data_IF_999650393562
#
_entry.id   IF_999650393562
#
_cell.length_a   1.000
_cell.length_b   1.000
_cell.length_c   1.000
_cell.angle_alpha   90.00
_cell.angle_beta   90.00
_cell.angle_gamma   90.00
#
_symmetry.space_group_name_H-M   'P 1'
#
loop_
_entity.id
_entity.type
_entity.pdbx_description
1 polymer ?
#
# COMPACT_ATOMS: atom_id res chain seq x y z
N UNK A 1 20.70 -33.81 7.60
CA UNK A 1 20.86 -33.17 5.95
C UNK A 1 18.98 -33.53 5.62
N UNK A 2 18.59 -32.86 5.55
CA UNK A 2 17.24 -32.63 4.70
C UNK A 2 16.90 -31.73 4.36
N UNK A 3 17.30 -31.90 3.06
CA UNK A 3 16.83 -30.44 2.11
C UNK A 3 15.45 -30.21 1.72
N UNK A 4 14.87 -29.07 2.55
CA UNK A 4 13.76 -28.65 1.89
C UNK A 4 13.78 -27.96 1.02
N UNK A 5 13.14 -28.82 -0.51
CA UNK A 5 12.87 -28.20 -2.15
C UNK A 5 12.51 -26.90 -1.49
N UNK A 6 12.85 -26.03 -1.99
CA UNK A 6 12.22 -24.84 -2.02
C UNK A 6 11.05 -24.91 -3.67
N UNK A 7 9.80 -25.19 -3.38
CA UNK A 7 9.16 -25.40 -4.21
C UNK A 7 8.85 -24.27 -5.06
N UNK A 8 9.65 -24.27 -6.36
CA UNK A 8 9.86 -22.92 -7.71
C UNK A 8 7.58 -23.29 -8.23
N UNK A 9 7.32 -22.24 -7.86
CA UNK A 9 6.07 -22.54 -8.42
C UNK A 9 5.74 -22.09 -9.90
N UNK A 10 5.51 -23.16 -10.57
CA UNK A 10 5.47 -22.81 -12.24
C UNK A 10 4.45 -21.90 -12.49
N UNK A 11 5.22 -21.15 -13.59
CA UNK A 11 3.73 -20.04 -14.01
C UNK A 11 2.71 -20.76 -14.57
N UNK A 12 1.53 -21.11 -14.44
CA UNK A 12 0.45 -21.20 -15.37
C UNK A 12 -0.88 -22.03 -14.89
N UNK A 13 -1.08 -21.99 -13.40
CA UNK A 13 -2.84 -21.89 -12.83
C UNK A 13 -3.36 -20.84 -12.05
N UNK A 14 -4.41 -19.87 -13.07
CA UNK A 14 -5.32 -18.89 -12.09
C UNK A 14 -5.23 -19.71 -10.42
N UNK A 15 -4.49 -19.34 -9.68
CA UNK A 15 -5.43 -19.25 -8.36
C UNK A 15 -6.17 -18.72 -8.04
N UNK A 16 -7.56 -19.20 -7.13
CA UNK A 16 -9.16 -18.49 -7.47
C UNK A 16 -8.49 -17.50 -6.87
N UNK A 17 -9.46 -16.39 -7.39
CA UNK A 17 -9.20 -14.73 -6.56
C UNK A 17 -10.54 -14.46 -6.83
N UNK A 18 -10.97 -13.48 -6.01
CA UNK A 18 -11.87 -12.34 -5.83
C UNK A 18 -11.72 -11.00 -6.51
N UNK A 19 -11.81 -11.25 -7.73
CA UNK A 19 -12.02 -9.05 -8.24
C UNK A 19 -13.04 -8.33 -7.71
N UNK A 20 -12.14 -7.39 -7.03
CA UNK A 20 -12.92 -6.06 -6.62
C UNK A 20 -12.70 -4.65 -7.38
N UNK A 21 -13.69 -4.21 -7.78
CA UNK A 21 -13.33 -2.88 -9.32
C UNK A 21 -14.39 -2.17 -8.87
N UNK A 22 -13.62 -0.64 -8.60
CA UNK A 22 -14.83 0.62 -8.91
C UNK A 22 -15.86 0.64 -9.17
N UNK A 23 -16.36 -0.40 -10.00
CA UNK A 23 -17.62 0.08 -11.00
C UNK A 23 -18.44 -1.15 -10.18
N UNK A 24 -17.91 -1.54 -9.26
CA UNK A 24 -18.43 -2.75 -8.47
C UNK A 24 -19.59 -2.19 -7.49
N UNK A 25 -21.00 -2.16 -7.89
CA UNK A 25 -22.31 -1.72 -7.15
C UNK A 25 -22.12 -1.38 -5.71
N UNK A 26 -21.23 -1.56 -5.24
CA UNK A 26 -20.95 -1.35 -3.44
C UNK A 26 -19.91 0.16 -3.40
N UNK A 27 -19.45 0.00 -4.55
CA UNK A 27 -18.08 0.95 -4.46
C UNK A 27 -18.19 2.26 -5.22
N UNK A 28 -19.63 2.57 -6.39
CA UNK A 28 -19.81 3.59 -6.84
C UNK A 28 -20.35 4.52 -6.43
N UNK A 29 -20.04 5.63 -6.82
CA UNK A 29 -20.20 7.01 -5.82
C UNK A 29 -19.26 7.23 -4.60
N UNK A 30 -18.36 6.00 -3.82
CA UNK A 30 -17.48 6.55 -3.31
C UNK A 30 -16.57 7.25 -3.44
N UNK A 31 -15.89 7.90 -2.30
CA UNK A 31 -15.05 8.90 -3.29
C UNK A 31 -13.59 8.48 -1.95
N UNK A 32 -13.96 7.66 -1.16
CA UNK A 32 -12.73 7.43 0.07
C UNK A 32 -12.74 8.42 1.39
N UNK A 33 -14.30 9.20 1.09
CA UNK A 33 -14.58 10.65 1.80
C UNK A 33 -14.65 9.80 3.66
N UNK A 34 -13.66 10.40 4.23
CA UNK A 34 -13.54 10.12 6.05
C UNK A 34 -12.79 9.40 6.00
N UNK A 35 -12.35 8.37 5.18
CA UNK A 35 -10.32 7.60 5.45
C UNK A 35 -9.76 8.43 5.72
N UNK A 36 -8.78 8.35 7.03
CA UNK A 36 -7.28 8.57 7.13
C UNK A 36 -6.45 7.94 6.86
N UNK A 37 -5.32 8.24 5.52
CA UNK A 37 -4.68 7.23 5.20
C UNK A 37 -3.03 8.11 5.35
N UNK A 38 -2.10 6.99 6.07
CA UNK A 38 -0.86 7.85 5.58
C UNK A 38 -0.45 6.83 4.70
N UNK A 39 0.94 7.95 4.34
CA UNK A 39 2.00 7.60 2.94
C UNK A 39 3.38 7.90 3.38
N UNK A 40 3.55 6.86 3.46
CA UNK A 40 4.89 6.81 4.27
C UNK A 40 6.33 6.64 2.91
N UNK A 41 7.02 7.56 2.52
CA UNK A 41 7.61 7.64 0.95
C UNK A 41 8.56 9.03 0.89
N UNK A 42 9.02 9.45 0.21
CA UNK A 42 10.21 10.42 -0.21
C UNK A 42 9.35 11.76 0.15
N UNK A 43 7.80 11.81 0.38
CA UNK A 43 7.48 13.63 0.62
C UNK A 43 6.20 13.34 -0.06
N UNK A 44 5.70 15.08 -0.73
CA UNK A 44 4.59 15.68 -1.90
C UNK A 44 5.34 16.62 -2.45
N UNK A 45 4.94 16.54 -3.28
CA UNK A 45 5.38 18.13 -4.16
C UNK A 45 3.47 18.68 -4.23
N UNK A 46 3.33 19.85 -2.97
CA UNK A 46 1.81 19.99 -3.01
C UNK A 46 1.15 20.72 -4.63
N UNK A 47 2.32 21.20 -4.71
CA UNK A 47 2.39 22.11 -6.22
C UNK A 47 2.09 21.38 -7.39
N UNK A 48 1.77 20.11 -7.02
CA UNK A 48 1.66 18.77 -8.43
C UNK A 48 0.24 18.80 -8.76
N UNK A 49 -0.22 18.77 -9.87
CA UNK A 49 -1.61 19.17 -10.67
C UNK A 49 -2.50 17.59 -10.35
N UNK A 50 -1.69 16.29 -9.86
CA UNK A 50 -2.37 15.54 -9.69
C UNK A 50 -2.06 15.22 -8.44
N UNK A 51 -1.65 16.34 -7.43
CA UNK A 51 -2.13 16.35 -5.78
C UNK A 51 -3.14 16.83 -5.51
N UNK A 52 -4.37 16.51 -4.76
CA UNK A 52 -5.21 17.49 -4.18
C UNK A 52 -4.86 17.56 -3.43
N UNK A 53 -5.64 18.14 -2.38
CA UNK A 53 -4.96 18.76 -0.80
C UNK A 53 -4.27 17.50 0.07
N UNK A 54 -3.33 17.70 0.53
CA UNK A 54 -2.97 16.83 1.91
C UNK A 54 -3.07 17.76 3.21
N UNK A 55 -3.14 16.75 3.64
CA UNK A 55 -2.22 17.59 5.70
C UNK A 55 -1.20 17.98 5.27
N UNK A 56 -0.45 18.62 6.60
CA UNK A 56 1.06 19.20 7.09
C UNK A 56 1.93 18.13 6.78
N UNK A 57 2.80 17.75 6.07
CA UNK A 57 3.54 17.02 5.41
C UNK A 57 4.22 17.02 6.55
N UNK A 58 5.25 16.04 6.94
CA UNK A 58 6.13 15.13 8.58
C UNK A 58 7.24 14.66 7.32
N UNK A 59 8.35 15.05 8.11
CA UNK A 59 9.57 14.50 7.74
C UNK A 59 9.95 13.54 9.33
N UNK A 60 10.51 12.24 8.88
CA UNK A 60 11.22 11.47 9.95
C UNK A 60 12.77 11.10 9.73
N UNK A 61 13.45 11.27 10.28
CA UNK A 61 14.79 11.06 9.91
C UNK A 61 15.39 9.82 10.05
N UNK A 62 17.03 9.43 10.10
CA UNK A 62 17.07 7.86 10.38
C UNK A 62 17.29 7.59 11.84
N UNK A 63 17.29 8.76 12.81
CA UNK A 63 16.92 8.75 14.52
C UNK A 63 15.82 8.42 14.74
N UNK A 64 14.87 8.72 14.47
CA UNK A 64 13.21 9.10 14.10
C UNK A 64 12.80 10.68 14.64
N UNK A 65 13.68 11.89 14.69
CA UNK A 65 13.05 12.75 14.99
C UNK A 65 12.32 12.92 13.61
N UNK A 66 11.26 13.70 14.14
CA UNK A 66 9.99 14.36 13.54
C UNK A 66 10.01 15.69 13.13
N UNK A 67 10.33 16.42 11.90
CA UNK A 67 10.52 17.74 12.01
C UNK A 67 9.46 17.82 10.62
N UNK A 68 8.61 19.47 10.90
CA UNK A 68 7.40 19.61 10.06
C UNK A 68 8.61 19.83 8.17
N UNK A 69 7.16 19.65 7.69
CA UNK A 69 7.83 19.83 5.86
C UNK A 69 7.90 17.83 5.48
N UNK A 70 7.95 18.03 4.53
CA UNK A 70 8.17 17.13 3.78
C UNK A 70 7.74 17.03 1.98
N UNK A 71 8.90 17.79 1.45
CA UNK A 71 8.73 18.31 0.46
C UNK A 71 9.51 16.92 -0.64
N UNK A 72 8.72 16.50 -1.38
CA UNK A 72 9.77 15.48 -2.43
C UNK A 72 10.74 15.84 -3.51
N UNK A 73 11.85 15.30 -3.55
CA UNK A 73 12.73 15.61 -4.45
C UNK A 73 13.26 14.70 -5.37
N UNK A 74 12.38 13.33 -5.05
CA UNK A 74 12.54 12.43 -5.66
C UNK A 74 11.20 11.79 -6.74
N UNK A 75 10.25 12.71 -6.35
CA UNK A 75 9.45 12.56 -6.95
C UNK A 75 8.48 10.86 -7.07
N UNK A 76 9.01 10.13 -6.08
CA UNK A 76 8.02 8.81 -5.87
C UNK A 76 6.52 9.04 -5.03
N UNK A 77 7.33 9.97 -4.02
CA UNK A 77 6.13 9.68 -2.83
C UNK A 77 4.71 11.08 -3.48
N UNK A 78 5.37 11.97 -4.45
CA UNK A 78 4.23 12.68 -5.07
C UNK A 78 3.02 11.91 -6.43
N UNK A 79 4.29 10.58 -6.92
CA UNK A 79 3.30 10.21 -7.84
C UNK A 79 2.53 8.84 -7.12
N UNK A 80 3.38 7.99 -6.15
CA UNK A 80 2.25 7.36 -5.27
C UNK A 80 1.05 8.40 -4.61
N UNK A 81 1.07 9.38 -4.10
CA UNK A 81 -0.01 10.25 -3.38
C UNK A 81 -0.74 10.40 -4.66
N UNK A 82 -0.54 10.81 -5.46
CA UNK A 82 -1.28 11.05 -7.08
C UNK A 82 -2.36 10.19 -7.42
N UNK A 83 -1.82 8.39 -7.32
CA UNK A 83 -2.32 7.69 -7.77
C UNK A 83 -3.66 7.24 -6.67
N UNK A 84 -3.23 7.79 -5.43
CA UNK A 84 -4.13 6.77 -3.98
C UNK A 84 -5.61 7.91 -4.53
N UNK A 85 -4.66 9.07 -4.78
CA UNK A 85 -6.17 10.55 -4.47
C UNK A 85 -6.99 10.53 -6.00
N UNK A 86 -6.10 9.64 -7.10
CA UNK A 86 -7.02 9.42 -8.33
C UNK A 86 -8.07 8.66 -8.06
N UNK A 87 -8.30 7.60 -6.92
CA UNK A 87 -9.34 6.52 -6.76
C UNK A 87 -9.85 7.47 -5.52
N UNK A 88 -9.74 7.67 -4.71
CA UNK A 88 -10.20 8.30 -2.97
C UNK A 88 -9.60 9.67 -3.11
N UNK A 89 -10.40 10.17 -3.60
CA UNK A 89 -10.07 11.85 -4.42
C UNK A 89 -10.24 12.63 -2.66
N UNK A 90 -11.10 12.07 -2.34
CA UNK A 90 -12.02 12.49 -0.92
C UNK A 90 -11.12 11.98 0.33
N UNK A 91 -10.27 11.04 0.42
CA UNK A 91 -9.19 10.42 1.42
C UNK A 91 -8.41 11.77 1.87
N UNK A 92 -8.43 11.58 3.55
CA UNK A 92 -7.80 12.65 4.46
C UNK A 92 -6.32 12.17 3.73
N UNK A 93 -5.29 12.33 2.87
CA UNK A 93 -3.86 12.11 3.24
C UNK A 93 -2.86 13.14 4.15
N UNK A 94 -2.15 12.04 4.92
CA UNK A 94 -1.03 12.26 5.64
C UNK A 94 -0.01 12.00 4.63
N UNK A 95 1.40 13.17 4.51
CA UNK A 95 2.31 12.82 4.11
C UNK A 95 3.45 12.17 4.74
N UNK A 96 4.15 11.00 5.23
CA UNK A 96 5.47 11.12 6.34
C UNK A 96 6.60 10.92 4.98
N UNK A 97 7.64 11.75 4.97
CA UNK A 97 8.36 11.69 4.57
C UNK A 97 9.79 10.60 5.05
N UNK A 98 10.16 9.78 4.29
CA UNK A 98 11.16 8.76 5.52
C UNK A 98 12.52 8.34 4.04
N UNK A 99 12.25 9.13 3.23
CA UNK A 99 13.34 8.63 2.11
C UNK A 99 13.30 10.05 1.97
N UNK A 100 15.16 10.33 1.98
CA UNK A 100 15.67 11.92 2.24
C UNK A 100 16.44 11.86 0.72
N UNK A 101 17.59 11.28 0.92
CA UNK A 101 18.32 11.87 -0.58
C UNK A 101 18.58 10.18 -1.32
N UNK A 102 17.87 9.20 -1.00
CA UNK A 102 18.17 7.98 -1.76
C UNK A 102 16.53 7.30 -1.02
N UNK A 103 16.39 6.43 -2.29
CA UNK A 103 15.04 5.47 -1.98
C UNK A 103 15.29 4.45 -0.60
N UNK A 104 15.92 5.40 0.27
CA UNK A 104 16.75 4.54 1.47
C UNK A 104 16.03 5.05 2.76
N UNK A 105 15.79 4.21 3.56
CA UNK A 105 15.79 5.04 5.35
C UNK A 105 16.20 3.73 6.26
N UNK A 106 15.90 4.19 7.51
CA UNK A 106 16.48 3.22 8.46
C UNK A 106 14.98 2.62 8.80
N UNK A 107 15.54 1.39 9.49
CA UNK A 107 14.31 0.84 10.44
C UNK A 107 13.47 1.52 11.08
N UNK A 108 14.35 2.34 12.29
CA UNK A 108 14.24 2.93 13.58
C UNK A 108 13.19 4.16 12.66
N UNK A 109 13.70 4.81 11.71
CA UNK A 109 12.88 6.05 10.94
C UNK A 109 11.16 5.42 10.33
N UNK A 110 11.36 4.41 9.91
CA UNK A 110 10.17 3.72 8.98
C UNK A 110 9.22 3.35 10.69
N UNK A 111 9.81 2.56 11.87
CA UNK A 111 9.25 2.14 12.93
C UNK A 111 8.35 3.73 13.43
N UNK A 112 9.61 4.69 13.67
CA UNK A 112 8.55 6.02 13.98
C UNK A 112 7.94 6.41 12.87
N UNK A 113 8.23 6.29 11.67
CA UNK A 113 6.79 7.05 10.84
C UNK A 113 5.57 5.74 11.08
N UNK A 114 5.65 4.96 11.55
CA UNK A 114 4.28 3.70 11.24
C UNK A 114 3.81 4.61 13.11
N UNK A 115 4.46 4.79 14.23
CA UNK A 115 4.11 5.09 15.54
C UNK A 115 3.67 6.57 15.17
N UNK A 116 3.80 7.43 14.25
CA UNK A 116 3.40 8.77 13.68
C UNK A 116 1.70 8.61 12.91
N UNK A 117 2.22 7.87 11.98
CA UNK A 117 0.42 7.31 11.50
C UNK A 117 -0.39 6.66 12.79
N UNK A 118 0.00 6.27 13.50
CA UNK A 118 -0.72 5.64 14.38
C UNK A 118 -1.44 6.83 15.58
N UNK A 119 -0.13 7.46 15.74
CA UNK A 119 -1.09 9.20 16.28
C UNK A 119 -1.58 9.94 15.69
N UNK A 120 -1.75 9.97 14.46
CA UNK A 120 -2.65 10.56 13.52
C UNK A 120 -3.88 10.24 13.55
N UNK A 121 -4.43 9.17 14.03
CA UNK A 121 -5.48 8.03 13.70
C UNK A 121 -5.46 8.04 12.46
N UNK A 122 -4.37 7.59 11.63
CA UNK A 122 -4.82 6.95 10.17
C UNK A 122 -5.28 5.33 10.14
N UNK A 123 -6.36 5.54 9.31
CA UNK A 123 -7.19 3.90 8.93
C UNK A 123 -6.40 3.14 8.49
N UNK A 124 -5.38 3.78 7.44
CA UNK A 124 -4.83 3.17 6.69
C UNK A 124 -3.53 3.46 6.44
N UNK A 125 -1.90 2.66 6.09
CA UNK A 125 -1.02 3.39 6.01
C UNK A 125 -0.14 2.37 4.60
N UNK A 126 -0.31 3.60 3.56
CA UNK A 126 0.70 2.89 2.39
C UNK A 126 2.08 3.17 2.48
N UNK A 127 2.88 2.34 2.00
CA UNK A 127 3.96 1.79 2.25
C UNK A 127 4.86 1.05 1.13
N UNK A 128 5.17 1.92 0.47
CA UNK A 128 5.31 2.02 -1.07
C UNK A 128 7.39 1.31 -0.92
N UNK A 129 7.52 1.03 0.36
CA UNK A 129 8.90 0.43 0.55
C UNK A 129 8.97 -0.34 1.44
N UNK A 130 9.72 -1.05 1.28
CA UNK A 130 10.33 -2.54 2.74
C UNK A 130 11.80 -3.00 2.31
N UNK A 131 12.34 -3.93 3.20
CA UNK A 131 13.84 -4.34 3.15
C UNK A 131 13.49 -5.91 3.31
N UNK A 132 14.04 -6.88 2.28
CA UNK A 132 14.17 -8.17 2.06
C UNK A 132 15.37 -8.59 3.32
N UNK A 133 15.89 -7.55 3.99
CA UNK A 133 16.97 -8.22 4.94
C UNK A 133 16.58 -8.66 6.33
N UNK A 134 16.66 -9.89 6.55
CA UNK A 134 16.49 -10.63 7.55
C UNK A 134 16.94 -9.91 9.22
N UNK A 135 17.81 -9.43 9.30
CA UNK A 135 18.07 -8.83 10.61
C UNK A 135 17.62 -7.83 11.30
N UNK A 136 16.55 -7.05 9.95
CA UNK A 136 15.90 -5.97 10.52
C UNK A 136 14.37 -6.75 10.95
N UNK A 137 14.35 -7.71 10.85
CA UNK A 137 12.63 -8.37 10.94
C UNK A 137 12.22 -7.73 12.27
N UNK A 138 12.70 -8.36 13.74
CA UNK A 138 12.54 -8.18 14.91
C UNK A 138 11.54 -6.71 15.24
N UNK A 139 12.88 -5.12 14.71
CA UNK A 139 12.59 -4.54 15.12
C UNK A 139 11.43 -3.55 14.00
N UNK A 140 11.33 -4.19 12.97
CA UNK A 140 10.61 -3.84 12.22
C UNK A 140 8.77 -4.88 12.48
N UNK A 141 9.19 -5.42 12.95
CA UNK A 141 7.54 -6.13 13.16
C UNK A 141 7.21 -5.70 14.45
N UNK A 142 8.04 -5.44 15.60
CA UNK A 142 7.41 -5.03 16.59
C UNK A 142 6.62 -3.75 16.56
N UNK A 143 6.59 -2.58 15.47
CA UNK A 143 6.11 -1.28 14.89
C UNK A 143 5.02 -2.05 14.07
N UNK A 144 4.93 -2.72 13.62
CA UNK A 144 4.05 -3.33 12.32
C UNK A 144 2.52 -3.67 13.35
N UNK A 145 3.48 -4.95 14.32
CA UNK A 145 2.81 -5.34 15.43
C UNK A 145 1.44 -4.23 15.52
N UNK A 146 2.59 -3.21 17.07
CA UNK A 146 1.52 -2.11 17.25
C UNK A 146 0.58 -1.53 16.27
N UNK A 147 1.22 -1.20 15.14
CA UNK A 147 0.00 -0.86 14.01
C UNK A 147 -1.13 -1.25 13.78
N UNK A 148 -1.06 -2.92 13.76
CA UNK A 148 -1.91 -3.84 13.41
C UNK A 148 -3.04 -3.97 14.56
N UNK A 149 -2.40 -4.05 15.75
CA UNK A 149 -3.18 -4.27 17.33
C UNK A 149 -3.96 -3.02 17.02
N UNK A 150 -3.82 -1.95 16.49
CA UNK A 150 -4.29 -0.62 16.64
C UNK A 150 -5.63 -0.81 15.57
N UNK A 151 -5.71 -1.86 14.84
CA UNK A 151 -6.66 -2.42 13.67
C UNK A 151 -6.40 -1.47 12.07
N UNK A 152 -5.44 -0.74 11.86
CA UNK A 152 -4.68 -0.07 10.74
C UNK A 152 -4.49 -1.15 9.93
N UNK A 153 -5.19 -0.77 8.66
CA UNK A 153 -4.55 -2.12 7.49
C UNK A 153 -3.07 -1.13 7.06
N UNK A 154 -2.76 -2.04 7.41
CA UNK A 154 -1.11 -1.93 7.14
C UNK A 154 -1.18 -2.60 4.94
N UNK A 155 -0.49 -1.69 4.24
CA UNK A 155 -0.99 -1.56 2.72
C UNK A 155 0.74 -1.52 2.00
N UNK A 156 1.48 -2.84 1.94
CA UNK A 156 2.77 -3.05 1.71
C UNK A 156 3.47 -4.17 0.48
N UNK A 157 4.14 -3.79 -0.65
CA UNK A 157 4.86 -4.96 -1.27
C UNK A 157 5.12 -6.16 -0.38
N UNK A 158 4.63 -7.29 -0.67
CA UNK A 158 4.57 -8.59 -0.11
C UNK A 158 5.52 -9.55 -0.76
N UNK A 159 5.56 -9.10 -2.17
CA UNK A 159 7.11 -10.03 -2.95
C UNK A 159 7.12 -8.82 -4.03
N UNK A 160 8.54 -8.62 -4.82
CA UNK A 160 8.83 -8.29 -5.96
C UNK A 160 10.55 -9.09 -6.27
N UNK A 161 10.44 -8.86 -7.51
CA UNK A 161 11.33 -9.59 -8.29
C UNK A 161 12.06 -10.76 -7.69
N UNK A 162 10.94 -11.70 -7.24
CA UNK A 162 11.16 -13.00 -6.54
C UNK A 162 11.70 -13.22 -5.04
N UNK A 163 11.95 -11.87 -4.57
CA UNK A 163 11.89 -12.19 -2.98
C UNK A 163 10.73 -11.09 -2.51
N UNK A 164 10.98 -11.41 -0.99
CA UNK A 164 9.97 -11.31 0.35
C UNK A 164 10.32 -10.20 0.59
N UNK A 165 9.26 -8.83 0.84
CA UNK A 165 9.54 -7.82 0.95
C UNK A 165 8.85 -7.91 2.20
N UNK A 166 9.34 -6.81 3.47
CA UNK A 166 8.76 -6.65 4.56
C UNK A 166 8.47 -5.23 4.66
N UNK A 167 7.56 -4.26 4.93
CA UNK A 167 6.81 -5.44 6.05
C UNK A 167 5.48 -5.57 5.60
N UNK A 168 5.22 -5.79 4.21
CA UNK A 168 3.94 -6.54 3.23
C UNK A 168 4.03 -8.14 3.13
N UNK A 169 5.37 -9.09 4.45
CA UNK A 169 5.02 -10.14 4.29
C UNK A 169 4.76 -10.33 5.79
N UNK A 170 4.96 -9.57 6.82
CA UNK A 170 4.30 -10.00 8.06
C UNK A 170 2.89 -10.10 8.00
N UNK A 171 2.26 -11.09 9.77
CA UNK A 171 0.83 -11.29 9.82
C UNK A 171 0.10 -10.02 9.69
N UNK A 172 -1.15 -9.82 9.81
CA UNK A 172 -1.90 -9.01 9.49
C UNK A 172 -1.78 -7.92 8.78
N UNK A 173 -0.32 -7.71 7.94
CA UNK A 173 -0.05 -6.44 6.91
C UNK A 173 -0.91 -7.13 5.45
N UNK A 174 -1.91 -6.43 4.56
CA UNK A 174 -2.09 -6.34 3.18
C UNK A 174 -1.43 -6.33 2.33
N UNK A 175 -0.72 -7.87 2.21
CA UNK A 175 0.35 -8.04 1.46
C UNK A 175 -0.35 -7.61 -0.28
N UNK A 176 0.96 -7.10 -0.62
CA UNK A 176 0.46 -6.66 -2.18
C UNK A 176 1.66 -7.19 -3.24
N UNK A 177 0.90 -7.91 -4.61
CA UNK A 177 1.98 -8.73 -5.81
C UNK A 177 1.63 -7.74 -6.79
N UNK A 178 2.42 -7.64 -7.63
CA UNK A 178 2.45 -6.82 -8.70
C UNK A 178 1.59 -7.83 -10.11
N UNK A 179 0.38 -6.93 -10.33
CA UNK A 179 -0.09 -7.81 -11.80
C UNK A 179 -0.31 -7.09 -12.75
N UNK A 180 0.48 -6.88 -13.60
CA UNK A 180 0.09 -6.35 -15.03
C UNK A 180 -1.34 -6.81 -15.76
N UNK A 181 -1.76 -7.81 -15.26
CA UNK A 181 -2.51 -8.15 -15.92
C UNK A 181 -3.79 -7.77 -15.22
N UNK A 182 -3.66 -7.32 -13.90
CA UNK A 182 -5.04 -6.94 -13.31
C UNK A 182 -5.53 -5.01 -13.69
N UNK A 183 -6.76 -5.07 -13.80
CA UNK A 183 -7.21 -3.34 -14.19
C UNK A 183 -6.85 -2.64 -13.25
N UNK A 184 -6.61 -1.42 -13.65
CA UNK A 184 -5.92 -0.10 -12.58
C UNK A 184 -7.00 0.31 -11.68
N UNK A 185 -8.17 -0.07 -12.03
CA UNK A 185 -9.70 -0.19 -11.18
C UNK A 185 -9.77 -0.52 -10.38
N UNK A 186 -9.05 -1.84 -9.93
CA UNK A 186 -9.50 -3.59 -9.63
C UNK A 186 -8.15 -3.68 -8.76
N UNK A 187 -8.75 -4.76 -7.76
CA UNK A 187 -8.10 -5.71 -7.05
C UNK A 187 -8.35 -7.08 -7.27
N UNK A 188 -7.74 -7.40 -6.64
CA UNK A 188 -7.91 -9.31 -6.96
C UNK A 188 -7.18 -9.95 -5.51
N UNK A 189 -8.13 -10.13 -5.06
CA UNK A 189 -7.98 -10.73 -3.68
C UNK A 189 -7.88 -12.20 -3.63
N UNK A 190 -6.70 -12.95 -3.03
CA UNK A 190 -6.10 -14.33 -3.06
C UNK A 190 -5.89 -14.90 -1.54
N UNK A 191 -5.97 -15.91 -1.32
CA UNK A 191 -5.30 -16.49 -0.59
C UNK A 191 -3.62 -16.88 -0.93
N UNK A 192 -2.40 -16.63 -0.16
CA UNK A 192 -1.23 -16.76 0.12
C UNK A 192 -1.11 -18.11 0.45
N UNK A 193 0.14 -18.55 0.49
CA UNK A 193 0.66 -19.65 0.27
C UNK A 193 0.73 -20.39 2.40
N UNK A 194 0.05 -19.39 3.19
CA UNK A 194 -0.30 -19.83 4.38
C UNK A 194 -1.68 -19.33 4.64
N UNK A 195 -2.23 -19.56 4.07
CA UNK A 195 -3.96 -18.85 3.62
C UNK A 195 -4.70 -17.26 3.99
N UNK A 196 -2.74 -16.66 4.24
CA UNK A 196 -3.29 -14.93 4.57
C UNK A 196 -3.56 -14.44 3.61
N UNK A 197 -4.51 -13.16 3.18
CA UNK A 197 -5.12 -12.48 2.30
C UNK A 197 -3.72 -11.53 1.98
N UNK A 198 -3.66 -11.96 0.58
CA UNK A 198 -2.84 -11.36 -0.49
C UNK A 198 -3.56 -10.30 -1.73
N UNK A 199 -3.44 -9.58 -1.96
CA UNK A 199 -3.51 -8.58 -3.20
C UNK A 199 -3.02 -8.49 -3.99
N UNK A 200 -3.54 -8.95 -5.08
CA UNK A 200 -2.68 -8.20 -6.44
C UNK A 200 -3.37 -7.17 -7.31
N UNK A 201 -2.71 -6.29 -7.38
CA UNK A 201 -3.00 -4.67 -8.53
C UNK A 201 -1.79 -4.93 -9.33
N UNK A 202 -2.70 -3.73 -10.39
CA UNK A 202 -2.04 -3.14 -11.44
C UNK A 202 -0.68 -2.66 -10.97
N UNK A 203 0.48 -2.68 -11.48
CA UNK A 203 1.89 -1.54 -11.09
C UNK A 203 1.53 -0.07 -12.14
N UNK A 204 0.49 -0.04 -13.18
CA UNK A 204 0.44 1.09 -13.66
C UNK A 204 0.00 2.31 -12.94
N UNK A 205 0.36 3.81 -12.94
CA UNK A 205 -0.53 5.01 -12.54
C UNK A 205 -1.44 5.38 -13.49
N UNK A 206 -1.81 6.46 -13.17
CA UNK A 206 -2.47 7.31 -14.50
C UNK A 206 -2.00 6.98 -15.86
N UNK A 207 -3.04 6.47 -17.05
CA UNK A 207 -2.21 6.57 -18.13
C UNK A 207 -1.60 8.14 -18.49
N UNK A 208 -0.75 8.07 -19.45
CA UNK A 208 -0.22 9.54 -19.94
C UNK A 208 -0.94 9.33 -21.91
N UNK A 209 -1.80 10.38 -21.98
CA UNK A 209 -2.00 10.80 -23.31
C UNK A 209 -1.17 10.58 -24.36
N UNK A 210 -1.29 9.62 -25.05
CA UNK A 210 -0.42 9.30 -26.33
C UNK A 210 0.79 8.61 -25.94
N UNK A 211 1.05 7.99 -24.71
CA UNK A 211 1.85 7.00 -24.44
C UNK A 211 1.30 6.04 -24.76
N UNK A 212 1.91 4.83 -25.06
CA UNK A 212 1.29 3.30 -25.04
C UNK A 212 1.71 3.24 -23.41
N UNK A 213 1.04 2.31 -22.70
CA UNK A 213 1.33 1.45 -21.42
C UNK A 213 2.73 1.06 -20.96
N UNK A 214 3.12 0.55 -22.37
CA UNK A 214 4.26 -0.18 -21.84
C UNK A 214 5.69 0.80 -21.66
N UNK A 215 5.56 1.94 -21.95
CA UNK A 215 6.38 2.99 -21.74
C UNK A 215 5.98 3.82 -20.77
N UNK A 216 4.92 3.56 -20.03
CA UNK A 216 4.57 4.26 -19.04
C UNK A 216 5.55 3.98 -17.56
N UNK A 217 5.41 4.53 -16.36
CA UNK A 217 6.24 4.27 -15.25
C UNK A 217 5.33 3.22 -14.97
N UNK A 218 5.85 2.06 -14.19
CA UNK A 218 5.45 1.04 -13.60
C UNK A 218 6.27 0.16 -12.35
N UNK A 219 5.87 -0.15 -11.34
CA UNK A 219 6.11 -0.53 -10.15
C UNK A 219 5.29 -1.54 -8.73
N UNK A 220 5.88 -1.78 -8.30
CA UNK A 220 4.95 -2.65 -6.91
C UNK A 220 4.42 -1.15 -5.99
N UNK A 221 5.28 -0.47 -6.12
CA UNK A 221 4.82 1.11 -5.48
C UNK A 221 3.47 1.60 -5.90
N UNK A 222 3.00 1.72 -7.43
CA UNK A 222 1.83 1.94 -7.87
C UNK A 222 0.94 0.38 -7.60
N UNK A 223 1.11 -0.57 -7.24
CA UNK A 223 0.15 -1.63 -7.23
C UNK A 223 -0.23 -1.22 -5.20
N UNK A 224 0.78 -0.62 -4.95
CA UNK A 224 0.32 -0.21 -3.75
C UNK A 224 -0.78 0.91 -3.52
N UNK A 225 -0.03 1.18 -4.04
CA UNK A 225 -0.70 2.58 -4.12
C UNK A 225 -2.23 2.79 -4.78
N UNK A 226 -2.20 1.67 -6.20
CA UNK A 226 -3.79 1.69 -6.80
C UNK A 226 -4.94 0.72 -5.80
N UNK A 227 -4.30 -0.75 -5.00
CA UNK A 227 -4.66 -1.11 -3.49
C UNK A 227 -5.34 -0.07 -2.62
N UNK A 228 -4.53 0.62 -1.82
CA UNK A 228 -4.64 1.69 -1.27
C UNK A 228 -5.88 2.58 -1.52
N UNK A 229 -6.00 2.79 -2.72
CA UNK A 229 -7.24 3.74 -3.64
C UNK A 229 -8.54 3.28 -2.95
N UNK A 230 -8.87 1.77 -3.74
CA UNK A 230 -9.66 0.64 -3.73
C UNK A 230 -10.22 0.91 -2.60
N UNK A 231 -9.38 0.23 -1.27
CA UNK A 231 -9.23 -0.20 -0.51
C UNK A 231 -10.19 1.14 0.62
N UNK A 232 -9.68 1.89 0.02
CA UNK A 232 -10.55 3.75 0.84
C UNK A 232 -11.97 3.86 0.48
N UNK A 233 -12.14 3.31 -0.63
CA UNK A 233 -13.78 3.58 -1.05
C UNK A 233 -14.61 1.85 -0.09
N UNK A 234 -14.12 1.32 0.18
CA UNK A 234 -14.27 -0.27 0.33
C UNK A 234 -14.47 0.63 2.07
N UNK A 235 -13.48 1.45 2.52
CA UNK A 235 -13.48 1.53 3.88
C UNK A 235 -14.73 2.80 4.65
N UNK A 236 -15.47 3.73 3.58
CA UNK A 236 -15.65 4.69 3.50
C UNK A 236 -17.50 4.40 4.04
N UNK A 237 -18.14 3.47 3.95
CA UNK A 237 -19.01 2.91 4.14
C UNK A 237 -18.93 1.92 5.23
N UNK A 238 -17.79 1.47 5.61
CA UNK A 238 -17.61 0.48 6.26
C UNK A 238 -16.63 0.45 8.13
N UNK A 239 -17.04 1.70 8.73
CA UNK A 239 -16.80 2.64 10.01
C UNK A 239 -15.74 1.85 10.86
N UNK A 240 -16.69 0.60 11.05
CA UNK A 240 -16.02 -0.44 12.12
C UNK A 240 -14.99 -1.43 11.44
N UNK A 241 -14.84 -1.27 9.89
CA UNK A 241 -14.39 -2.78 9.71
C UNK A 241 -12.56 -2.34 10.20
N UNK A 242 -11.59 -3.27 10.77
CA UNK A 242 -10.57 -2.73 11.00
C UNK A 242 -9.25 -4.52 10.44
N UNK A 243 -8.21 -4.11 10.26
CA UNK A 243 -7.54 -4.42 9.85
C UNK A 243 -8.07 -6.02 8.86
N UNK A 244 -6.94 -6.54 8.60
CA UNK A 244 -6.66 -7.21 7.46
C UNK A 244 -7.39 -8.73 6.74
N UNK A 245 -8.24 -9.42 8.16
CA UNK A 245 -9.38 -10.45 7.75
C UNK A 245 -10.29 -9.85 7.60
N UNK A 246 -10.64 -8.76 8.20
CA UNK A 246 -12.12 -8.32 8.44
C UNK A 246 -12.22 -7.51 6.81
N UNK A 247 -11.42 -7.02 6.36
CA UNK A 247 -11.21 -6.56 5.15
C UNK A 247 -11.24 -7.27 4.11
N UNK A 248 -10.40 -8.11 3.83
CA UNK A 248 -10.84 -9.57 3.26
C UNK A 248 -11.64 -10.04 2.71
N UNK A 249 -12.34 -10.57 4.10
CA UNK A 249 -14.04 -11.41 4.51
C UNK A 249 -14.61 -10.34 3.86
N UNK A 250 -14.63 -8.75 3.76
CA UNK A 250 -15.55 -7.81 3.23
C UNK A 250 -15.75 -8.04 1.28
N UNK A 251 -14.06 -7.93 0.87
CA UNK A 251 -13.73 -8.01 -0.06
C UNK A 251 -14.71 -9.17 -1.06
N UNK A 252 -14.40 -10.90 0.00
CA UNK A 252 -15.06 -11.92 -0.89
C UNK A 252 -16.75 -11.53 -0.80
N UNK A 253 -17.28 -11.18 -0.21
CA UNK A 253 -18.36 -10.88 -0.03
C UNK A 253 -19.03 -9.56 -1.05
N UNK A 254 -18.25 -9.09 -1.76
CA UNK A 254 -18.45 -7.66 -2.29
C UNK A 254 -18.09 -7.76 -3.75
N UNK A 255 -16.91 -8.60 -4.23
CA UNK A 255 -16.05 -8.84 -5.48
C UNK A 255 -16.83 -10.18 -6.31
N UNK A 256 -16.17 -10.21 -7.49
CA UNK A 256 -16.51 -11.84 -8.17
C UNK A 256 -15.40 -12.85 -8.74
N UNK A 257 -16.09 -13.90 -7.92
CA UNK A 257 -15.18 -14.74 -8.31
C UNK A 257 -14.51 -15.04 -9.49
N UNK A 258 -13.33 -15.76 -9.94
CA UNK A 258 -12.74 -16.04 -10.83
C UNK A 258 -11.98 -17.27 -10.62
#
# INVERSE_FOLDING_TARGET
>A
MAGREAMTVSPGEPHPFVTLGLDAPALVGRTGRGVQVAVLDSGVNPDNPHVHKTGSPESVDEYGEVTPGGSDRLGHGTAVTAVIQEKAPEAGIQVVRVFHEELATTVLGLARALDLARERGCRVVNLSLGTPEPRWLDLLGEAVERAVADGILLVSPREHRGRRWWPGSFPGVMGVLLDDGCPRHAIRLMAGPGGEPVIRASGFPRPIPGVPPERNLRGISFASANATGILCRLLEAETELRGTEEVAERIRDLGIPS
#
